data_IF_078920976454
#
_entry.id   IF_078920976454
#
_cell.length_a   1.000
_cell.length_b   1.000
_cell.length_c   1.000
_cell.angle_alpha   90.00
_cell.angle_beta   90.00
_cell.angle_gamma   90.00
#
_symmetry.space_group_name_H-M   'P 1'
#
loop_
_entity.id
_entity.type
_entity.pdbx_description
1 polymer ?
#
# COMPACT_ATOMS: atom_id res chain seq x y z
N UNK A 1 59.45 -9.86 -10.01
CA UNK A 1 58.56 -9.43 -9.07
C UNK A 1 57.62 -8.56 -8.66
N UNK A 2 56.51 -9.00 -8.51
CA UNK A 2 55.19 -8.29 -8.87
C UNK A 2 54.71 -7.48 -7.91
N UNK A 3 54.69 -6.07 -8.35
CA UNK A 3 54.36 -5.21 -7.41
C UNK A 3 52.90 -4.65 -7.88
N UNK A 4 52.37 -5.35 -7.11
CA UNK A 4 50.29 -5.12 -6.52
C UNK A 4 49.69 -3.79 -6.52
N UNK A 5 48.92 -3.31 -7.44
CA UNK A 5 48.23 -2.58 -7.26
C UNK A 5 47.44 -2.60 -6.46
N UNK A 6 47.22 -2.05 -5.20
CA UNK A 6 45.87 -1.47 -4.57
C UNK A 6 45.52 -0.48 -4.72
N UNK A 7 43.88 -1.37 -5.07
CA UNK A 7 42.49 0.20 -5.07
C UNK A 7 42.09 0.75 -3.82
N UNK A 8 41.46 1.81 -3.68
CA UNK A 8 40.94 1.89 -1.81
C UNK A 8 39.41 1.66 -1.74
N UNK A 9 40.00 0.94 -0.44
CA UNK A 9 38.53 0.69 0.41
C UNK A 9 37.07 0.95 -0.05
N UNK A 10 36.51 -0.12 -0.50
CA UNK A 10 34.69 0.62 -0.49
C UNK A 10 34.31 0.51 0.91
N UNK A 11 33.79 1.74 0.56
CA UNK A 11 33.01 2.22 1.74
C UNK A 11 31.47 1.27 1.86
N UNK A 12 32.16 0.30 3.22
CA UNK A 12 31.32 -0.61 4.16
C UNK A 12 29.91 0.11 4.29
N UNK A 13 29.04 0.00 3.57
CA UNK A 13 27.43 0.70 4.17
C UNK A 13 27.10 0.49 5.35
N UNK A 14 26.26 1.43 6.47
CA UNK A 14 26.28 1.08 7.64
C UNK A 14 25.23 -0.20 7.22
N UNK A 15 25.70 -0.83 8.69
CA UNK A 15 24.63 -2.18 8.76
C UNK A 15 23.53 -1.79 9.13
N UNK A 16 22.52 -1.64 8.92
CA UNK A 16 20.69 -1.47 9.94
C UNK A 16 21.06 -1.72 10.15
N UNK A 17 20.59 -1.15 11.82
CA UNK A 17 20.92 -1.41 13.42
C UNK A 17 19.53 -2.24 13.23
N UNK A 18 19.16 -3.43 14.32
CA UNK A 18 18.19 -4.01 14.36
C UNK A 18 16.96 -3.10 15.08
N UNK A 19 15.80 -3.06 13.78
CA UNK A 19 14.50 -2.37 14.08
C UNK A 19 13.54 -2.63 15.53
N UNK A 20 13.54 -2.35 15.99
CA UNK A 20 12.58 -2.62 17.43
C UNK A 20 11.26 -3.18 16.91
N UNK A 21 11.04 -3.79 16.21
CA UNK A 21 10.11 -4.05 15.08
C UNK A 21 9.70 -5.81 15.74
N UNK A 22 8.34 -5.81 15.67
CA UNK A 22 7.86 -7.30 15.55
C UNK A 22 8.55 -7.92 14.01
N UNK A 23 8.94 -9.09 14.51
CA UNK A 23 9.39 -10.35 13.81
C UNK A 23 8.63 -11.58 14.24
N UNK A 24 8.11 -11.89 13.28
CA UNK A 24 6.94 -13.18 13.05
C UNK A 24 7.77 -14.32 13.58
N UNK A 25 7.87 -15.30 14.20
CA UNK A 25 8.13 -16.45 14.32
C UNK A 25 7.64 -18.02 13.82
N UNK A 26 8.31 -18.52 13.45
CA UNK A 26 7.76 -19.49 12.65
C UNK A 26 7.03 -20.42 13.62
N UNK A 27 5.51 -21.27 13.63
CA UNK A 27 4.83 -22.10 14.45
C UNK A 27 5.91 -23.27 14.39
N UNK A 28 6.46 -23.92 15.97
CA UNK A 28 7.18 -25.37 16.22
C UNK A 28 6.04 -26.05 15.91
N UNK A 29 4.58 -26.30 16.02
CA UNK A 29 3.42 -27.07 15.44
C UNK A 29 2.44 -26.16 15.17
N UNK A 30 1.06 -27.04 14.98
CA UNK A 30 0.23 -26.92 14.27
C UNK A 30 -0.58 -26.07 15.57
N UNK A 31 -0.16 -26.58 16.52
CA UNK A 31 -1.27 -26.54 18.22
C UNK A 31 -1.23 -24.86 18.19
N UNK A 32 0.56 -24.76 18.24
CA UNK A 32 1.00 -23.12 18.10
C UNK A 32 0.83 -22.24 16.61
N UNK A 33 0.18 -23.11 15.94
CA UNK A 33 0.13 -22.54 14.55
C UNK A 33 -1.60 -21.65 14.51
N UNK A 34 -2.05 -22.25 15.61
CA UNK A 34 -3.70 -21.66 15.80
C UNK A 34 -4.81 -21.80 15.47
N UNK A 35 -4.74 -23.43 14.17
CA UNK A 35 -5.32 -23.34 13.15
C UNK A 35 -5.95 -25.29 13.83
N UNK A 36 -7.16 -25.21 13.13
CA UNK A 36 -7.85 -26.39 13.59
C UNK A 36 -6.65 -27.48 12.90
N UNK A 37 -6.51 -29.11 13.49
CA UNK A 37 -6.37 -30.06 12.40
C UNK A 37 -7.05 -30.72 11.05
N UNK A 38 -8.31 -30.23 11.23
CA UNK A 38 -9.32 -30.64 10.05
C UNK A 38 -8.91 -29.29 9.09
N UNK A 39 -8.68 -27.88 9.37
CA UNK A 39 -8.61 -27.04 8.55
C UNK A 39 -7.45 -27.29 7.64
N UNK A 40 -5.99 -27.87 8.73
CA UNK A 40 -4.71 -27.99 7.82
C UNK A 40 -4.57 -28.81 6.84
N UNK A 41 -5.49 -30.26 7.25
CA UNK A 41 -5.79 -31.59 6.46
C UNK A 41 -6.23 -31.17 5.08
N UNK A 42 -7.91 -30.32 5.37
CA UNK A 42 -8.56 -30.25 4.32
C UNK A 42 -7.16 -28.95 3.06
N UNK A 43 -6.43 -28.14 4.17
CA UNK A 43 -5.54 -27.36 3.07
C UNK A 43 -4.63 -27.95 2.29
N UNK A 44 -4.30 -28.79 3.01
CA UNK A 44 -3.08 -29.98 2.70
C UNK A 44 -3.82 -30.72 1.34
N UNK A 45 -4.62 -31.14 1.65
CA UNK A 45 -5.45 -31.82 0.44
C UNK A 45 -6.02 -30.90 -1.32
N UNK A 46 -5.88 -29.87 -0.53
CA UNK A 46 -6.11 -28.66 -1.57
C UNK A 46 -4.92 -28.62 -2.36
N UNK A 47 -3.67 -28.39 -1.77
CA UNK A 47 -2.35 -28.41 -2.00
C UNK A 47 -1.74 -28.86 -3.17
N UNK A 48 -2.32 -30.68 -2.86
CA UNK A 48 -1.73 -31.64 -3.35
C UNK A 48 -2.40 -32.14 -4.40
N UNK A 49 -3.71 -31.58 -4.20
CA UNK A 49 -5.01 -31.70 -5.68
C UNK A 49 -4.26 -30.65 -6.83
N UNK A 50 -3.79 -29.04 -6.25
CA UNK A 50 -3.14 -28.79 -7.13
C UNK A 50 -1.90 -29.09 -7.71
N UNK A 51 -1.18 -29.52 -7.26
CA UNK A 51 0.32 -30.06 -7.37
C UNK A 51 0.56 -31.23 -7.37
N UNK A 52 0.10 -32.25 -8.18
CA UNK A 52 -0.23 -33.80 -7.97
C UNK A 52 1.30 -33.96 -8.20
N UNK A 53 1.63 -34.71 -6.72
CA UNK A 53 2.83 -35.17 -6.71
C UNK A 53 3.86 -33.89 -6.16
N UNK A 54 3.31 -33.51 -4.52
CA UNK A 54 4.24 -32.63 -4.01
C UNK A 54 5.64 -33.48 -2.71
N UNK A 55 6.61 -33.05 -2.78
CA UNK A 55 7.30 -33.39 -1.40
C UNK A 55 6.60 -32.65 -0.48
N UNK A 56 6.92 -33.61 1.13
CA UNK A 56 6.40 -33.21 2.23
C UNK A 56 7.48 -31.46 2.46
N UNK A 57 8.59 -31.40 1.86
CA UNK A 57 8.89 -30.08 2.02
C UNK A 57 8.51 -28.94 0.74
N UNK A 58 7.53 -29.11 -0.34
CA UNK A 58 7.30 -28.63 -0.88
C UNK A 58 5.73 -28.37 -0.67
N UNK A 59 4.85 -28.77 0.31
CA UNK A 59 4.10 -28.87 0.64
C UNK A 59 3.94 -27.84 1.86
N UNK A 60 5.26 -28.15 2.87
CA UNK A 60 5.43 -27.35 3.97
C UNK A 60 5.71 -25.83 3.42
N UNK A 61 6.62 -25.70 2.59
CA UNK A 61 6.59 -24.39 1.78
C UNK A 61 5.97 -23.45 1.70
N UNK A 62 4.50 -24.45 0.50
CA UNK A 62 3.29 -24.19 0.23
C UNK A 62 2.28 -23.15 1.49
N UNK A 63 2.58 -23.92 2.65
CA UNK A 63 1.85 -23.63 3.89
C UNK A 63 2.52 -22.48 4.43
N UNK A 64 3.46 -21.80 4.38
CA UNK A 64 4.97 -21.33 4.83
C UNK A 64 4.99 -21.46 6.09
N UNK A 65 5.01 -22.67 6.23
CA UNK A 65 5.36 -23.19 7.90
C UNK A 65 6.79 -24.66 7.54
N UNK A 66 7.31 -24.59 8.73
CA UNK A 66 8.07 -25.81 8.54
C UNK A 66 7.65 -27.09 8.34
N UNK A 67 7.96 -28.03 7.93
CA UNK A 67 7.86 -29.54 7.77
C UNK A 67 7.31 -29.87 8.98
N UNK A 68 8.07 -29.95 10.37
CA UNK A 68 7.92 -30.78 11.53
C UNK A 68 6.17 -30.04 11.85
N UNK A 69 6.19 -28.91 11.67
CA UNK A 69 4.38 -28.72 11.78
C UNK A 69 3.16 -29.79 10.62
N UNK A 70 3.66 -29.51 10.01
CA UNK A 70 2.57 -30.58 8.89
C UNK A 70 2.52 -31.86 8.87
N UNK A 71 4.08 -32.72 9.20
CA UNK A 71 4.35 -34.09 9.53
C UNK A 71 3.29 -34.73 9.99
N UNK A 72 2.41 -34.84 11.38
CA UNK A 72 1.66 -35.12 11.75
C UNK A 72 0.82 -35.50 11.50
N UNK A 73 0.14 -34.32 10.76
CA UNK A 73 -1.34 -34.62 9.49
C UNK A 73 -0.87 -35.41 8.37
N UNK A 74 0.32 -35.14 8.01
CA UNK A 74 0.96 -36.23 5.92
C UNK A 74 0.70 -37.48 7.01
N UNK A 75 0.80 -37.86 8.41
CA UNK A 75 0.89 -39.45 8.58
C UNK A 75 -0.44 -39.83 8.89
N UNK A 76 -1.43 -38.75 9.82
CA UNK A 76 -2.86 -39.08 10.02
C UNK A 76 -3.49 -39.18 8.45
N UNK A 77 -3.27 -38.49 7.41
CA UNK A 77 -4.06 -38.40 6.17
C UNK A 77 -3.59 -39.67 5.70
N UNK A 78 -2.21 -40.14 6.01
CA UNK A 78 -1.93 -41.58 4.91
C UNK A 78 -2.59 -42.56 5.76
N UNK A 79 -2.81 -42.77 6.90
CA UNK A 79 -3.47 -43.66 7.76
C UNK A 79 -4.45 -43.94 7.89
N UNK A 80 -5.19 -42.81 7.11
CA UNK A 80 -6.71 -42.70 6.90
C UNK A 80 -6.59 -42.77 5.40
N UNK A 81 -5.69 -43.82 4.78
CA UNK A 81 -5.43 -43.53 2.91
C UNK A 81 -6.13 -42.62 2.22
N UNK A 82 -5.79 -41.39 2.47
CA UNK A 82 -6.51 -40.21 1.65
C UNK A 82 -4.93 -40.38 0.88
N UNK A 83 -3.75 -39.79 1.30
CA UNK A 83 -2.42 -39.79 0.88
C UNK A 83 -1.63 -41.48 0.76
N UNK A 84 -0.66 -41.43 -0.36
CA UNK A 84 0.11 -42.27 -0.75
C UNK A 84 1.26 -41.86 -0.78
N UNK A 85 2.53 -42.44 -0.46
CA UNK A 85 4.19 -42.12 -1.11
C UNK A 85 4.53 -42.66 -2.70
N UNK A 86 4.63 -42.54 -3.75
CA UNK A 86 5.44 -42.51 -4.72
C UNK A 86 6.26 -42.63 -4.55
N UNK A 87 7.32 -42.14 -4.23
CA UNK A 87 8.56 -42.07 -3.92
C UNK A 87 9.31 -41.05 -3.11
N UNK A 88 10.73 -40.90 -3.21
CA UNK A 88 11.02 -40.12 -2.13
C UNK A 88 12.39 -39.05 -3.26
N UNK A 89 12.22 -37.80 -3.13
CA UNK A 89 13.07 -37.30 -3.98
C UNK A 89 14.19 -36.36 -2.51
N UNK A 90 15.15 -36.78 -2.65
CA UNK A 90 16.04 -36.21 -1.20
C UNK A 90 16.23 -37.11 -0.27
N UNK A 91 16.77 -36.48 0.94
CA UNK A 91 16.82 -37.30 2.22
C UNK A 91 16.39 -37.00 3.38
N UNK A 92 15.72 -37.47 4.60
CA UNK A 92 14.84 -38.02 5.25
C UNK A 92 13.61 -37.47 4.90
N UNK A 93 12.42 -37.66 5.61
CA UNK A 93 10.99 -37.79 5.50
C UNK A 93 10.08 -36.41 4.88
N UNK A 94 10.97 -35.54 4.82
CA UNK A 94 10.70 -33.70 4.08
C UNK A 94 10.93 -34.61 2.71
N UNK A 95 11.31 -35.63 2.20
CA UNK A 95 11.81 -35.21 0.72
C UNK A 95 10.51 -36.84 0.10
N UNK A 96 9.73 -37.13 0.85
CA UNK A 96 8.65 -38.17 0.30
C UNK A 96 7.62 -37.10 -0.41
N UNK A 97 7.61 -37.93 -1.51
CA UNK A 97 6.75 -37.61 -2.44
C UNK A 97 4.89 -38.08 -2.14
N UNK A 98 4.12 -37.49 -1.92
CA UNK A 98 2.84 -37.50 -1.44
C UNK A 98 2.33 -37.67 -2.71
N UNK A 99 1.03 -37.87 -2.85
CA UNK A 99 -0.15 -38.61 -3.55
C UNK A 99 -1.39 -38.48 -3.16
N UNK A 100 -2.06 -37.99 -3.62
CA UNK A 100 -3.94 -38.41 -2.98
C UNK A 100 -4.23 -39.54 -3.76
N UNK A 101 -4.46 -40.59 -2.72
CA UNK A 101 -5.46 -41.63 -3.16
C UNK A 101 -6.92 -41.42 -4.08
N UNK A 102 -7.55 -42.11 -4.81
CA UNK A 102 -9.32 -41.53 -4.96
C UNK A 102 -10.22 -41.15 -3.90
N UNK A 103 -10.32 -41.83 -2.69
CA UNK A 103 -10.24 -41.38 -1.98
C UNK A 103 -10.09 -40.00 -1.13
N UNK A 104 -8.80 -39.95 -1.20
CA UNK A 104 -8.21 -38.15 -0.68
C UNK A 104 -8.72 -37.27 -2.07
N UNK A 105 -8.93 -37.94 -3.45
CA UNK A 105 -9.24 -36.69 -4.44
C UNK A 105 -10.68 -36.56 -4.16
N UNK A 106 -11.39 -37.37 -4.26
CA UNK A 106 -12.93 -36.73 -3.33
C UNK A 106 -12.87 -35.60 -2.25
N UNK A 107 -11.94 -35.75 -1.09
CA UNK A 107 -11.89 -35.15 0.30
C UNK A 107 -11.46 -33.98 -0.18
N UNK A 108 -10.73 -33.73 -1.46
CA UNK A 108 -10.11 -32.53 -1.94
C UNK A 108 -11.09 -31.78 -2.51
N UNK A 109 -11.74 -32.01 -3.20
CA UNK A 109 -13.13 -31.80 -3.95
C UNK A 109 -14.66 -31.03 -2.86
N UNK A 110 -14.25 -31.93 -1.97
CA UNK A 110 -14.94 -31.36 -0.54
C UNK A 110 -14.54 -30.38 0.12
N UNK A 111 -13.40 -30.66 0.32
CA UNK A 111 -12.63 -29.37 0.45
C UNK A 111 -12.70 -27.92 -0.35
N UNK A 112 -12.42 -28.48 -1.83
CA UNK A 112 -12.92 -26.84 -2.60
C UNK A 112 -13.82 -26.33 -2.35
N UNK A 113 -14.83 -27.07 -1.87
CA UNK A 113 -16.13 -26.47 -2.12
C UNK A 113 -16.08 -25.50 -0.67
N UNK A 114 -15.49 -25.69 0.34
CA UNK A 114 -15.70 -24.68 1.26
C UNK A 114 -14.63 -23.59 0.66
N UNK A 115 -13.41 -23.58 0.50
CA UNK A 115 -12.92 -22.45 0.02
C UNK A 115 -11.92 -22.94 -1.05
N UNK A 116 -11.42 -22.31 -2.25
CA UNK A 116 -10.22 -22.33 -3.20
C UNK A 116 -9.38 -21.80 -2.69
N UNK A 117 -9.23 -21.21 -1.38
CA UNK A 117 -7.75 -20.74 -0.96
C UNK A 117 -6.84 -21.77 -0.90
N UNK A 118 -5.24 -21.02 -1.78
CA UNK A 118 -4.08 -22.31 -1.72
C UNK A 118 -3.41 -20.93 -1.34
N UNK A 119 -3.10 -20.35 -1.03
CA UNK A 119 -2.23 -19.37 -0.68
C UNK A 119 -1.37 -19.82 0.88
N UNK A 120 -0.42 -19.18 1.56
CA UNK A 120 0.06 -20.02 2.93
C UNK A 120 -1.11 -19.76 4.32
N UNK A 121 -0.86 -21.19 5.19
CA UNK A 121 -1.86 -20.85 6.04
C UNK A 121 -2.08 -20.03 6.32
N UNK A 122 -3.42 -19.84 6.70
CA UNK A 122 -4.00 -17.95 7.27
C UNK A 122 -3.61 -18.08 8.52
N UNK A 123 -3.41 -16.90 9.39
CA UNK A 123 -2.82 -16.90 10.57
C UNK A 123 -4.32 -16.68 11.39
N UNK A 124 -4.30 -16.53 12.63
CA UNK A 124 -5.75 -16.72 12.90
C UNK A 124 -5.53 -14.86 13.70
N UNK A 125 -6.88 -14.69 13.52
CA UNK A 125 -7.14 -13.12 14.02
C UNK A 125 -6.81 -12.39 15.11
N UNK A 126 -6.37 -13.51 16.32
CA UNK A 126 -5.90 -12.81 17.20
C UNK A 126 -4.22 -12.80 17.27
N UNK A 127 -3.35 -13.35 16.71
CA UNK A 127 -2.10 -13.07 16.00
C UNK A 127 -2.23 -12.31 15.33
N UNK A 128 -3.05 -11.89 14.58
CA UNK A 128 -3.32 -10.63 13.33
C UNK A 128 -3.30 -9.28 14.72
N UNK A 129 -4.12 -9.67 15.67
CA UNK A 129 -4.24 -8.36 16.16
C UNK A 129 -2.75 -7.80 17.13
N UNK A 130 -2.33 -8.94 17.44
CA UNK A 130 -1.13 -8.56 18.76
C UNK A 130 0.05 -8.49 17.33
N UNK A 131 0.21 -8.32 16.45
CA UNK A 131 1.26 -8.68 15.19
C UNK A 131 0.81 -7.19 15.28
N UNK A 132 0.05 -6.09 14.84
CA UNK A 132 -0.91 -4.55 14.51
C UNK A 132 -0.44 -3.94 15.79
N UNK A 133 -0.69 -4.52 16.86
CA UNK A 133 0.02 -3.80 18.11
C UNK A 133 0.92 -3.37 18.37
N UNK A 134 1.70 -4.50 18.10
CA UNK A 134 3.53 -4.62 18.28
C UNK A 134 4.27 -3.95 16.99
N UNK A 135 3.56 -3.49 15.81
CA UNK A 135 4.46 -2.32 14.94
C UNK A 135 3.49 -1.17 14.57
N UNK A 136 3.50 -0.19 15.55
CA UNK A 136 3.29 0.98 15.68
C UNK A 136 4.02 1.83 14.96
N UNK A 137 3.23 3.08 14.68
CA UNK A 137 4.50 3.86 13.48
C UNK A 137 5.28 4.82 14.50
N UNK A 138 6.42 4.48 14.01
CA UNK A 138 7.43 5.03 14.73
C UNK A 138 7.72 6.78 14.79
N UNK A 139 6.83 7.27 15.43
CA UNK A 139 6.82 8.60 15.54
C UNK A 139 8.25 9.74 15.66
N UNK A 140 9.12 9.03 16.16
CA UNK A 140 10.30 9.01 16.11
C UNK A 140 11.00 9.74 14.60
N UNK A 141 10.48 8.60 13.99
CA UNK A 141 11.19 8.39 12.39
C UNK A 141 10.52 9.97 11.73
N UNK A 142 9.26 10.26 12.38
CA UNK A 142 8.79 11.92 11.59
C UNK A 142 9.33 12.75 11.79
N UNK A 143 10.33 13.37 11.29
CA UNK A 143 11.46 14.92 11.34
C UNK A 143 10.57 15.38 10.47
N UNK A 144 10.91 16.93 10.65
CA UNK A 144 11.00 18.05 9.46
C UNK A 144 11.93 17.47 8.64
N UNK A 145 12.80 16.84 8.90
CA UNK A 145 14.28 16.84 7.97
C UNK A 145 13.53 15.47 6.75
N UNK A 146 13.17 14.51 7.40
CA UNK A 146 12.84 13.35 6.55
C UNK A 146 11.76 13.67 6.21
N UNK A 147 10.39 14.91 6.27
CA UNK A 147 8.94 15.17 5.69
C UNK A 147 9.65 16.10 4.46
N UNK A 148 10.87 16.99 4.43
CA UNK A 148 11.28 17.49 3.45
C UNK A 148 12.15 16.55 2.27
N UNK A 149 12.74 15.58 2.97
CA UNK A 149 13.18 14.75 1.87
C UNK A 149 12.38 13.90 1.22
N UNK A 150 11.61 13.49 1.76
CA UNK A 150 10.26 12.55 1.04
C UNK A 150 9.03 13.10 0.01
N UNK A 151 9.35 14.79 0.53
CA UNK A 151 8.64 15.88 -0.30
C UNK A 151 9.61 17.08 -1.13
N UNK A 152 10.68 16.36 -1.66
CA UNK A 152 11.85 16.94 -2.13
C UNK A 152 11.72 16.88 -3.60
N UNK A 153 11.17 15.95 -4.17
CA UNK A 153 10.72 15.67 -5.60
C UNK A 153 9.11 16.54 -5.88
N UNK A 154 8.71 17.10 -5.01
CA UNK A 154 7.37 17.54 -5.55
C UNK A 154 7.31 19.12 -5.13
N UNK A 155 7.04 19.92 -6.61
CA UNK A 155 6.51 20.79 -6.92
C UNK A 155 5.59 21.83 -5.99
N UNK A 156 6.56 21.83 -4.57
CA UNK A 156 5.65 22.62 -3.57
C UNK A 156 5.93 23.85 -2.43
N UNK A 157 5.49 24.44 -1.93
CA UNK A 157 6.29 25.57 -1.14
C UNK A 157 6.76 25.23 0.33
N UNK A 158 7.85 25.16 0.53
CA UNK A 158 8.17 24.94 1.77
C UNK A 158 7.12 25.26 3.18
N UNK A 159 6.30 26.52 3.01
CA UNK A 159 5.33 26.22 3.90
C UNK A 159 4.43 25.30 4.34
N UNK A 160 4.14 24.49 3.22
CA UNK A 160 3.33 23.62 3.01
C UNK A 160 3.50 22.22 3.68
N UNK A 161 4.67 21.95 2.97
CA UNK A 161 5.67 20.80 4.18
C UNK A 161 5.60 20.90 5.44
N UNK A 162 5.82 22.33 5.95
CA UNK A 162 6.26 22.44 7.67
C UNK A 162 4.73 22.37 8.34
N UNK A 163 3.38 22.45 7.01
CA UNK A 163 2.11 22.51 7.88
C UNK A 163 1.62 20.95 8.11
N UNK A 164 2.31 19.66 7.06
CA UNK A 164 1.61 18.59 6.88
C UNK A 164 2.86 17.47 7.63
N UNK A 165 3.64 18.12 8.48
CA UNK A 165 4.44 17.54 9.05
C UNK A 165 3.81 17.28 10.73
N UNK A 166 2.77 17.77 10.95
CA UNK A 166 2.37 17.77 12.49
C UNK A 166 1.27 16.76 12.38
N UNK A 167 0.76 16.22 11.01
CA UNK A 167 -0.31 15.66 10.72
C UNK A 167 -0.31 14.58 11.03
N UNK A 168 1.15 13.90 10.24
CA UNK A 168 2.32 12.89 9.94
C UNK A 168 2.15 12.27 10.93
N UNK A 169 2.76 13.02 12.13
CA UNK A 169 2.69 12.76 13.63
C UNK A 169 2.07 12.32 14.33
N UNK A 170 0.74 13.10 14.25
CA UNK A 170 -0.46 13.06 14.90
C UNK A 170 -0.67 11.61 14.57
N UNK A 171 -0.71 10.72 13.07
CA UNK A 171 -1.54 9.80 12.91
C UNK A 171 -2.84 10.13 12.77
N UNK A 172 -3.45 11.49 12.56
CA UNK A 172 -4.91 11.70 12.74
C UNK A 172 -5.45 12.12 11.21
N UNK A 173 -6.68 11.60 11.30
CA UNK A 173 -6.84 12.04 9.90
C UNK A 173 -7.22 13.13 9.15
N UNK A 174 -6.85 13.41 7.99
CA UNK A 174 -6.36 14.49 7.34
C UNK A 174 -6.97 14.95 6.24
N UNK A 175 -7.75 15.98 5.89
CA UNK A 175 -8.20 16.94 5.22
C UNK A 175 -7.68 17.45 3.93
N UNK A 176 -6.91 17.19 2.97
CA UNK A 176 -6.51 17.70 1.62
C UNK A 176 -7.92 18.67 0.96
N UNK A 177 -8.02 19.49 0.96
CA UNK A 177 -9.01 20.70 -0.17
C UNK A 177 -8.38 21.94 -0.55
N UNK A 178 -9.01 22.06 -1.83
CA UNK A 178 -8.23 23.02 -2.39
C UNK A 178 -9.29 23.03 -3.48
N UNK A 179 -8.15 24.25 -4.70
CA UNK A 179 -8.84 24.04 -6.30
C UNK A 179 -8.11 22.80 -7.17
N UNK A 180 -8.85 21.86 -8.01
CA UNK A 180 -7.69 21.37 -9.18
C UNK A 180 -6.52 21.68 -9.29
N UNK A 181 -5.85 21.04 -9.58
CA UNK A 181 -4.34 20.73 -9.86
C UNK A 181 -3.16 21.86 -8.72
N UNK A 182 -3.80 21.68 -7.50
CA UNK A 182 -2.56 22.22 -6.53
C UNK A 182 -2.21 20.91 -5.83
N UNK A 183 -1.96 19.69 -6.16
CA UNK A 183 -1.12 18.56 -5.98
C UNK A 183 -1.68 17.94 -4.46
N UNK A 184 -2.73 17.99 -4.42
CA UNK A 184 -3.69 16.99 -3.40
C UNK A 184 -3.22 15.61 -3.31
N UNK A 185 -3.32 14.74 -4.30
CA UNK A 185 -3.04 13.57 -4.53
C UNK A 185 -1.67 13.05 -3.97
N UNK A 186 -1.04 14.22 -5.22
CA UNK A 186 0.81 13.89 -5.24
C UNK A 186 1.12 14.12 -3.68
N UNK A 187 0.28 15.22 -2.76
CA UNK A 187 1.00 15.34 -1.68
C UNK A 187 0.95 13.73 -0.93
N UNK A 188 -0.45 13.47 -0.84
CA UNK A 188 -1.14 12.41 0.06
C UNK A 188 -0.38 11.21 -0.21
N UNK A 189 -0.10 11.29 -1.59
CA UNK A 189 1.34 10.06 -1.74
C UNK A 189 2.62 9.88 -1.09
N UNK A 190 3.07 11.53 -0.89
CA UNK A 190 4.63 11.33 -0.23
C UNK A 190 4.43 10.96 1.43
N UNK A 191 3.39 11.26 1.85
CA UNK A 191 2.93 11.22 3.35
C UNK A 191 3.64 9.72 3.87
N UNK A 192 2.97 8.73 2.30
CA UNK A 192 3.35 7.36 2.86
C UNK A 192 5.10 6.86 2.66
N UNK A 193 5.75 7.94 2.35
CA UNK A 193 7.11 7.75 1.84
C UNK A 193 7.62 8.32 3.43
N UNK A 194 7.27 9.29 4.22
CA UNK A 194 7.85 9.54 5.41
C UNK A 194 7.58 8.59 6.30
N UNK A 195 6.73 7.71 6.10
CA UNK A 195 6.14 6.37 7.07
C UNK A 195 7.11 4.87 6.99
N UNK A 196 8.57 5.40 6.40
CA UNK A 196 9.22 4.42 5.80
C UNK A 196 9.38 2.83 6.62
N UNK A 197 9.52 2.77 7.74
CA UNK A 197 9.59 1.48 8.08
C UNK A 197 8.84 0.81 7.78
N UNK A 198 9.64 -0.87 7.34
CA UNK A 198 8.49 -1.90 6.83
C UNK A 198 7.87 -2.32 7.99
N UNK A 199 6.90 -3.27 7.96
CA UNK A 199 6.13 -4.26 8.62
C UNK A 199 5.74 -5.33 8.17
N UNK A 200 5.66 -6.36 9.13
CA UNK A 200 4.69 -7.30 8.23
C UNK A 200 3.68 -7.92 8.61
N UNK A 201 2.79 -8.22 7.41
CA UNK A 201 1.23 -9.01 7.41
C UNK A 201 1.15 -9.92 7.00
N UNK A 202 -0.01 -10.58 7.23
CA UNK A 202 -0.06 -12.36 7.29
C UNK A 202 -0.24 -12.30 5.82
N UNK A 203 -0.44 -13.01 4.96
CA UNK A 203 -0.56 -13.56 3.57
C UNK A 203 -2.47 -13.88 3.44
N UNK A 204 -2.99 -14.71 4.51
CA UNK A 204 -4.42 -14.55 4.85
C UNK A 204 -4.43 -14.36 6.61
N UNK A 205 -5.58 -13.91 6.97
CA UNK A 205 -6.49 -14.42 8.13
C UNK A 205 -7.09 -15.03 8.72
N UNK A 206 -7.52 -16.02 9.41
CA UNK A 206 -8.26 -17.00 9.44
C UNK A 206 -9.35 -16.28 10.37
N UNK A 207 -10.65 -16.00 10.42
CA UNK A 207 -11.60 -16.23 11.42
C UNK A 207 -12.99 -16.65 11.00
N UNK A 208 -13.06 -17.60 12.28
CA UNK A 208 -14.52 -18.10 12.57
C UNK A 208 -14.23 -19.72 11.70
N UNK A 209 -13.29 -20.25 11.16
CA UNK A 209 -13.26 -21.47 10.02
C UNK A 209 -13.40 -20.92 8.71
N UNK A 210 -13.17 -19.48 8.07
CA UNK A 210 -13.32 -18.71 7.30
C UNK A 210 -11.95 -17.92 6.89
N UNK A 211 -11.57 -17.82 5.40
CA UNK A 211 -10.49 -17.25 4.85
C UNK A 211 -10.88 -15.68 4.56
N UNK A 212 -9.90 -14.89 5.24
CA UNK A 212 -9.86 -13.41 5.08
C UNK A 212 -8.77 -13.13 3.88
N UNK A 213 -8.65 -13.08 2.68
CA UNK A 213 -7.57 -12.54 1.98
C UNK A 213 -6.75 -10.93 2.58
N UNK A 214 -5.78 -11.10 2.82
CA UNK A 214 -5.21 -9.86 3.49
C UNK A 214 -4.26 -8.99 2.72
N UNK A 215 -2.83 -10.04 2.03
CA UNK A 215 -1.96 -9.76 1.09
C UNK A 215 -2.74 -9.43 -0.48
N UNK A 216 -2.38 -8.50 -0.74
CA UNK A 216 -2.77 -7.89 -2.63
C UNK A 216 -1.46 -7.46 -2.99
N UNK A 217 -0.99 -7.91 -3.99
CA UNK A 217 0.38 -7.42 -4.44
C UNK A 217 0.09 -6.22 -5.54
N UNK A 218 -1.31 -6.18 -5.87
CA UNK A 218 -1.22 -4.63 -6.40
C UNK A 218 -0.81 -2.80 -5.57
N UNK A 219 -1.43 -4.08 -3.84
CA UNK A 219 -1.23 -2.79 -2.99
C UNK A 219 0.02 -2.78 -2.11
N UNK A 220 0.07 -4.01 -1.68
CA UNK A 220 1.29 -3.85 -0.98
C UNK A 220 2.67 -4.69 -1.58
N UNK A 221 3.58 -3.73 -1.49
CA UNK A 221 5.20 -4.13 -1.71
C UNK A 221 5.90 -4.35 -1.04
N UNK A 222 6.15 -5.84 -1.38
CA UNK A 222 7.22 -6.98 -0.55
C UNK A 222 8.43 -6.09 -0.58
N UNK A 223 9.29 -5.91 0.85
CA UNK A 223 10.83 -5.68 0.85
C UNK A 223 11.73 -7.11 0.09
N UNK A 224 12.62 -6.62 -0.68
CA UNK A 224 13.23 -7.73 -0.76
C UNK A 224 14.40 -8.16 0.23
N UNK A 225 13.87 -9.02 1.50
CA UNK A 225 14.26 -9.70 2.13
C UNK A 225 14.72 -10.69 1.74
N UNK A 226 15.89 -11.22 1.67
CA UNK A 226 15.95 -12.67 0.94
C UNK A 226 15.44 -13.63 2.26
N UNK A 227 15.14 -14.85 1.91
CA UNK A 227 14.31 -15.90 2.75
C UNK A 227 15.47 -15.63 4.32
N UNK A 228 14.77 -14.67 5.49
CA UNK A 228 15.52 -14.67 6.65
C UNK A 228 14.89 -15.78 7.18
N UNK A 229 16.58 -16.48 7.52
CA UNK A 229 16.14 -17.86 8.57
C UNK A 229 15.55 -17.72 9.99
N UNK A 230 14.50 -18.25 9.87
CA UNK A 230 14.03 -18.01 11.41
C UNK A 230 12.05 -16.75 11.13
N UNK A 231 12.16 -16.40 10.18
CA UNK A 231 10.39 -15.81 9.90
C UNK A 231 9.58 -16.41 9.33
N UNK A 232 8.53 -16.58 10.06
CA UNK A 232 7.46 -17.36 9.36
C UNK A 232 7.02 -16.70 8.38
N UNK A 233 6.73 -18.31 7.18
CA UNK A 233 6.53 -17.77 6.05
C UNK A 233 5.55 -17.20 5.62
N UNK A 234 3.81 -17.50 6.16
CA UNK A 234 2.61 -17.04 6.75
C UNK A 234 2.47 -15.38 6.32
N UNK A 235 3.57 -14.79 6.91
CA UNK A 235 4.20 -13.21 6.89
C UNK A 235 5.07 -12.51 5.92
N UNK A 236 4.65 -11.84 5.38
CA UNK A 236 5.31 -10.82 4.16
C UNK A 236 5.83 -9.59 4.93
N UNK A 237 7.19 -9.01 4.33
CA UNK A 237 7.48 -7.75 5.23
C UNK A 237 7.17 -6.97 3.86
N UNK A 238 6.24 -5.70 3.98
CA UNK A 238 6.01 -4.81 3.01
C UNK A 238 6.50 -3.41 3.51
N UNK A 239 6.81 -2.64 2.32
CA UNK A 239 6.88 -1.21 2.59
C UNK A 239 5.19 -1.05 3.67
N UNK A 240 4.77 0.08 4.20
CA UNK A 240 3.97 0.37 4.64
C UNK A 240 2.99 0.92 3.72
N UNK A 241 1.59 0.18 3.80
CA UNK A 241 0.89 0.68 2.71
C UNK A 241 0.22 1.79 2.31
N UNK A 242 0.04 2.42 1.03
CA UNK A 242 -0.50 3.33 0.61
C UNK A 242 -1.91 2.61 -0.70
N UNK A 243 -2.81 2.74 0.29
CA UNK A 243 -4.06 2.28 -0.13
C UNK A 243 -5.01 3.56 -1.25
N UNK A 244 -5.19 3.67 -2.23
CA UNK A 244 -5.85 4.95 -2.92
C UNK A 244 -7.17 4.54 -3.30
N UNK A 245 -8.51 4.99 -3.11
CA UNK A 245 -9.39 4.51 -3.91
C UNK A 245 -10.19 6.43 -4.10
N UNK A 246 -10.74 6.00 -5.49
CA UNK A 246 -11.06 7.41 -6.25
C UNK A 246 -13.07 7.19 -6.14
N UNK A 247 -13.62 7.48 -7.21
CA UNK A 247 -14.75 7.84 -7.46
C UNK A 247 -15.78 6.35 -7.64
N UNK A 248 -15.04 5.65 -7.69
CA UNK A 248 -15.42 4.11 -7.75
C UNK A 248 -15.56 3.38 -6.31
N UNK A 249 -14.82 3.78 -5.41
CA UNK A 249 -15.31 3.89 -3.60
C UNK A 249 -16.71 3.77 -3.65
N UNK A 250 -17.23 2.25 -3.18
CA UNK A 250 -18.65 2.32 -2.49
C UNK A 250 -18.25 2.06 -1.11
N UNK A 251 -19.81 1.79 -0.43
CA UNK A 251 -19.67 1.63 0.83
C UNK A 251 -19.15 -0.34 1.35
N UNK A 252 -19.70 -1.12 -0.09
CA UNK A 252 -19.27 -2.03 -0.10
C UNK A 252 -18.12 -2.37 0.15
N UNK A 253 -17.09 -1.52 -0.87
CA UNK A 253 -15.64 -1.57 -0.30
C UNK A 253 -14.89 -1.62 0.90
N UNK A 254 -16.14 -1.05 1.50
CA UNK A 254 -15.15 -1.00 3.14
C UNK A 254 -15.90 -1.95 4.28
N UNK A 255 -16.64 -2.74 3.28
CA UNK A 255 -17.04 -4.37 4.41
C UNK A 255 -16.03 -5.45 3.68
N UNK A 256 -16.20 -6.88 4.42
CA UNK A 256 -15.84 -7.80 4.16
C UNK A 256 -16.41 -7.87 3.03
N UNK A 257 -15.85 -8.56 1.63
CA UNK A 257 -15.95 -9.14 0.03
C UNK A 257 -16.43 -10.59 0.17
N UNK A 258 -17.45 -11.26 -0.56
CA UNK A 258 -17.27 -12.44 -0.46
C UNK A 258 -17.23 -13.03 -1.78
N UNK A 259 -15.85 -13.40 -2.55
CA UNK A 259 -15.40 -13.82 -3.48
C UNK A 259 -16.16 -15.56 -3.58
N UNK A 260 -17.48 -15.23 -4.68
CA UNK A 260 -18.34 -17.01 -4.69
C UNK A 260 -17.54 -17.48 -5.69
N UNK A 261 -16.73 -17.03 -6.75
CA UNK A 261 -15.58 -18.13 -7.19
C UNK A 261 -14.51 -18.87 -6.30
N UNK A 262 -14.13 -17.83 -5.27
CA UNK A 262 -12.82 -18.35 -4.24
C UNK A 262 -13.12 -18.97 -3.44
N UNK A 263 -15.07 -18.86 -2.63
CA UNK A 263 -15.06 -19.05 -1.23
C UNK A 263 -14.48 -18.89 -0.20
N UNK A 264 -13.91 -17.39 0.12
CA UNK A 264 -13.36 -16.58 0.71
C UNK A 264 -13.71 -15.13 0.68
N UNK A 265 -13.26 -14.68 2.16
CA UNK A 265 -13.58 -13.10 2.07
C UNK A 265 -12.30 -12.72 1.27
N UNK A 266 -12.70 -10.78 0.76
CA UNK A 266 -11.35 -10.27 0.39
C UNK A 266 -11.38 -9.43 1.33
N UNK A 267 -10.09 -8.50 2.52
CA UNK A 267 -10.40 -7.29 3.15
C UNK A 267 -10.63 -6.41 2.53
N UNK A 268 -11.10 -5.65 3.20
CA UNK A 268 -12.01 -4.09 3.03
C UNK A 268 -10.24 -3.12 3.11
N UNK A 269 -10.42 -2.00 2.22
CA UNK A 269 -9.19 -1.48 1.79
C UNK A 269 -9.02 -1.02 3.24
N UNK A 270 -9.83 -0.25 4.30
CA UNK A 270 -9.26 0.09 5.37
C UNK A 270 -8.10 -1.33 5.88
N UNK A 271 -8.86 -2.50 6.33
CA UNK A 271 -7.76 -3.41 6.69
C UNK A 271 -6.34 -3.90 5.75
N UNK A 272 -6.32 -3.73 4.24
CA UNK A 272 -5.36 -3.53 2.98
C UNK A 272 -4.77 -2.34 3.77
N UNK A 273 -4.73 -1.16 4.33
CA UNK A 273 -3.97 0.11 4.36
C UNK A 273 -3.68 -0.18 5.78
N UNK A 274 -4.22 -0.93 6.56
CA UNK A 274 -3.44 -0.84 8.37
C UNK A 274 -2.22 -0.69 8.65
N UNK A 275 -1.79 0.28 9.11
CA UNK A 275 0.07 0.29 9.54
C UNK A 275 0.19 1.88 8.35
N UNK A 276 -0.33 1.98 7.24
CA UNK A 276 0.04 3.13 6.34
C UNK A 276 -0.90 3.94 6.24
N UNK A 277 -1.17 4.04 4.86
CA UNK A 277 -1.99 5.49 4.80
C UNK A 277 -3.39 5.07 3.69
N UNK A 278 -4.55 5.17 4.05
CA UNK A 278 -5.57 5.06 3.12
C UNK A 278 -6.13 6.40 2.49
N UNK A 279 -5.96 6.73 1.38
CA UNK A 279 -6.02 7.45 0.43
C UNK A 279 -7.51 7.90 -0.11
N UNK A 280 -8.58 8.51 0.15
CA UNK A 280 -9.85 8.82 -0.73
C UNK A 280 -9.64 9.88 -1.41
N UNK A 281 -9.02 10.23 -2.89
CA UNK A 281 -9.32 10.98 -3.89
C UNK A 281 -10.64 11.51 -4.40
N UNK A 282 -10.60 12.56 -4.51
CA UNK A 282 -12.03 13.70 -5.55
C UNK A 282 -12.94 12.76 -4.36
N UNK A 283 -12.82 13.23 -2.79
CA UNK A 283 -13.45 12.70 -2.31
C UNK A 283 -14.94 13.63 -2.37
N UNK A 284 -16.04 13.78 -2.34
CA UNK A 284 -17.52 14.36 -2.36
C UNK A 284 -17.71 13.62 -3.74
N UNK A 285 -17.30 13.35 -5.09
CA UNK A 285 -17.67 13.02 -5.89
C UNK A 285 -18.41 11.63 -6.23
N UNK A 286 -18.07 10.43 -5.22
CA UNK A 286 -18.23 9.65 -5.41
C UNK A 286 -19.77 8.96 -5.54
N UNK A 287 -20.61 8.10 -5.75
CA UNK A 287 -22.01 7.61 -6.46
C UNK A 287 -22.30 7.77 -4.44
N UNK A 288 -22.07 7.20 -3.42
CA UNK A 288 -21.98 7.41 -2.61
C UNK A 288 -21.70 8.87 -1.57
N UNK A 289 -22.95 8.57 -0.89
CA UNK A 289 -22.72 10.38 0.39
C UNK A 289 -21.64 10.45 0.93
N UNK A 290 -21.27 11.37 0.49
CA UNK A 290 -19.31 11.50 1.92
C UNK A 290 -20.05 11.45 2.96
N UNK A 291 -21.14 11.61 3.97
CA UNK A 291 -21.94 11.55 4.93
C UNK A 291 -22.42 10.61 5.22
N UNK A 292 -22.56 9.28 4.70
CA UNK A 292 -22.49 7.86 4.92
C UNK A 292 -21.35 7.22 5.18
N UNK A 293 -20.58 7.69 4.18
CA UNK A 293 -18.69 7.07 4.05
C UNK A 293 -18.32 7.65 5.68
N UNK A 294 -18.74 8.85 5.94
CA UNK A 294 -17.96 9.86 7.18
C UNK A 294 -18.72 9.04 8.09
N UNK A 295 -19.48 8.42 8.25
CA UNK A 295 -20.65 7.78 9.29
C UNK A 295 -19.98 6.25 9.79
N UNK A 296 -19.75 5.49 8.46
CA UNK A 296 -19.11 4.48 8.59
C UNK A 296 -17.25 4.62 9.35
N UNK A 297 -17.31 5.74 9.29
CA UNK A 297 -15.84 5.38 10.18
C UNK A 297 -15.84 6.28 11.35
N UNK A 298 -16.92 6.90 12.07
CA UNK A 298 -17.20 7.64 13.29
C UNK A 298 -16.07 6.51 14.32
N UNK A 299 -16.69 5.22 14.57
CA UNK A 299 -16.46 5.08 15.51
C UNK A 299 -15.41 4.30 15.20
N UNK A 300 -14.21 3.83 14.02
CA UNK A 300 -12.82 3.94 13.99
C UNK A 300 -11.52 4.41 13.71
N UNK A 301 -12.50 6.19 13.66
CA UNK A 301 -11.82 7.56 13.83
C UNK A 301 -11.17 7.85 15.61
N UNK A 302 -12.55 7.60 16.18
CA UNK A 302 -12.49 7.24 17.51
C UNK A 302 -12.24 6.37 18.33
N UNK A 303 -11.98 5.07 18.31
CA UNK A 303 -11.71 3.70 18.58
C UNK A 303 -10.27 3.23 18.57
N UNK A 304 -10.12 3.89 17.05
CA UNK A 304 -9.07 2.75 15.70
C UNK A 304 -9.02 1.40 15.94
N UNK A 305 -10.62 0.97 16.41
CA UNK A 305 -10.93 -0.42 15.94
C UNK A 305 -12.15 -0.28 14.87
N UNK A 306 -12.18 -1.11 13.75
CA UNK A 306 -13.57 -1.11 13.01
C UNK A 306 -14.24 -2.53 13.25
N UNK A 307 -15.37 -2.85 13.04
CA UNK A 307 -16.27 -4.24 13.08
C UNK A 307 -16.63 -4.53 11.61
N UNK A 308 -16.42 -5.96 11.21
CA UNK A 308 -16.41 -6.46 10.10
C UNK A 308 -17.34 -7.60 10.23
N UNK A 309 -18.82 -7.42 9.36
CA UNK A 309 -19.22 -8.43 9.54
C UNK A 309 -19.39 -10.04 8.61
N UNK A 310 -19.22 -10.88 9.06
CA UNK A 310 -19.08 -11.95 8.30
C UNK A 310 -20.43 -12.10 7.33
N UNK A 311 -20.81 -12.55 6.62
CA UNK A 311 -21.94 -14.06 5.98
C UNK A 311 -22.97 -14.37 7.17
N UNK A 312 -22.16 -14.96 7.87
CA UNK A 312 -22.73 -15.82 8.79
C UNK A 312 -23.46 -15.05 9.95
N UNK A 313 -23.39 -13.30 9.86
CA UNK A 313 -23.36 -12.37 10.71
C UNK A 313 -22.43 -12.25 11.79
N UNK A 314 -21.50 -13.17 12.06
CA UNK A 314 -20.55 -12.76 13.40
C UNK A 314 -19.93 -11.57 12.81
N UNK A 315 -19.94 -10.35 13.98
CA UNK A 315 -18.91 -9.54 13.94
C UNK A 315 -18.08 -9.99 14.44
N UNK A 316 -16.54 -9.52 13.71
CA UNK A 316 -15.44 -9.50 14.26
C UNK A 316 -15.01 -8.37 14.54
N UNK A 317 -13.72 -8.03 15.42
CA UNK A 317 -12.82 -6.30 15.33
C UNK A 317 -12.01 -6.63 14.70
N UNK A 318 -11.41 -5.62 14.02
CA UNK A 318 -10.37 -5.44 13.32
C UNK A 318 -9.40 -4.28 13.81
N UNK A 319 -7.99 -3.84 13.70
CA UNK A 319 -7.60 -2.51 14.13
C UNK A 319 -7.69 -1.59 12.95
N UNK A 320 -7.56 -0.15 13.63
CA UNK A 320 -7.83 0.83 12.57
C UNK A 320 -6.85 1.50 12.77
N UNK A 321 -5.14 1.54 12.47
CA UNK A 321 -4.46 2.08 12.73
C UNK A 321 -3.43 2.54 11.00
N UNK A 322 -4.29 2.53 10.11
CA UNK A 322 -3.93 3.55 8.93
C UNK A 322 -4.39 5.13 9.17
N UNK A 323 -3.43 5.85 8.60
CA UNK A 323 -3.78 7.58 8.32
C UNK A 323 -4.55 7.80 7.53
N UNK A 324 -5.71 8.27 7.48
CA UNK A 324 -6.70 8.87 6.78
C UNK A 324 -6.32 10.28 6.18
N UNK A 325 -6.87 9.83 4.67
CA UNK A 325 -6.07 10.98 3.93
C UNK A 325 -7.06 11.90 3.10
N UNK A 326 -8.08 12.44 3.10
CA UNK A 326 -9.14 12.69 2.23
C UNK A 326 -8.30 14.14 1.35
N UNK A 327 -8.77 13.49 -0.20
CA UNK A 327 -8.39 14.65 -0.88
C UNK A 327 -9.77 15.34 -1.47
N UNK A 328 -10.04 16.64 -1.55
CA UNK A 328 -11.21 16.73 -2.31
C UNK A 328 -11.06 18.56 -2.98
N UNK A 329 -12.08 18.52 -3.79
CA UNK A 329 -12.19 19.88 -4.47
C UNK A 329 -13.09 21.28 -3.85
N UNK A 330 -14.00 19.97 -2.60
CA UNK A 330 -15.21 20.73 -1.75
C UNK A 330 -14.47 21.32 -0.98
N UNK A 331 -15.27 22.28 0.01
CA UNK A 331 -14.82 22.71 0.96
C UNK A 331 -14.83 21.71 2.24
N UNK A 332 -14.16 21.64 3.45
CA UNK A 332 -14.69 20.50 4.46
C UNK A 332 -16.33 20.74 5.31
N UNK A 333 -16.96 22.18 5.31
CA UNK A 333 -18.07 22.41 5.49
C UNK A 333 -19.45 21.80 4.71
N UNK A 334 -18.95 21.50 3.45
CA UNK A 334 -20.07 21.18 2.01
C UNK A 334 -19.91 19.86 2.20
N UNK A 335 -19.48 19.19 3.48
CA UNK A 335 -19.33 17.59 3.05
C UNK A 335 -20.04 16.99 4.32
N UNK A 336 -19.83 17.55 5.42
CA UNK A 336 -19.86 16.86 6.71
C UNK A 336 -20.82 18.24 7.89
N UNK A 337 -21.20 17.80 8.81
CA UNK A 337 -21.45 18.30 9.72
C UNK A 337 -20.15 18.66 10.72
N UNK A 338 -20.50 19.23 11.62
CA UNK A 338 -19.43 20.05 12.45
C UNK A 338 -19.18 19.43 13.45
N UNK A 339 -20.04 18.19 13.80
CA UNK A 339 -19.77 17.51 14.39
C UNK A 339 -18.51 16.25 14.40
N UNK A 340 -18.91 15.77 12.80
CA UNK A 340 -17.73 14.97 12.11
C UNK A 340 -16.11 15.65 11.83
N UNK A 341 -16.81 17.43 11.56
CA UNK A 341 -15.51 17.60 11.20
C UNK A 341 -14.35 17.52 12.40
N UNK A 342 -15.32 17.90 13.74
CA UNK A 342 -14.11 17.68 15.13
C UNK A 342 -12.96 16.24 15.08
N UNK A 343 -13.68 15.47 14.53
CA UNK A 343 -12.77 14.22 14.60
C UNK A 343 -11.80 14.21 13.33
N UNK A 344 -11.92 15.39 12.71
CA UNK A 344 -10.48 15.05 11.56
C UNK A 344 -10.07 16.72 12.16
N UNK A 345 -8.79 16.36 13.01
CA UNK A 345 -8.11 17.13 13.51
C UNK A 345 -7.31 18.13 12.78
N UNK A 346 -6.92 17.44 11.42
CA UNK A 346 -6.22 18.59 10.31
C UNK A 346 -6.63 18.82 9.30
N UNK A 347 -6.78 20.14 8.67
CA UNK A 347 -7.69 20.47 7.57
C UNK A 347 -6.53 21.27 6.89
N UNK A 348 -6.01 20.65 5.53
CA UNK A 348 -5.20 21.61 5.13
C UNK A 348 -5.88 22.33 3.57
N UNK A 349 -5.74 23.74 3.74
CA UNK A 349 -5.81 24.27 2.34
C UNK A 349 -5.02 24.62 1.54
N UNK A 350 -4.91 24.07 0.40
CA UNK A 350 -4.19 23.82 -0.93
C UNK A 350 -4.68 25.16 -1.71
N UNK A 351 -4.03 26.21 -1.58
CA UNK A 351 -3.80 27.62 -1.89
C UNK A 351 -3.17 28.03 -3.45
N UNK A 352 -3.50 28.36 -4.00
CA UNK A 352 -3.17 28.48 -5.20
C UNK A 352 -1.59 29.74 -4.73
N UNK A 353 -0.50 29.10 -5.73
CA UNK A 353 0.45 29.87 -5.41
C UNK A 353 0.81 31.52 -5.83
N UNK A 354 1.05 31.73 -5.00
CA UNK A 354 1.64 33.19 -5.44
C UNK A 354 2.89 33.62 -6.72
N UNK A 355 2.58 34.78 -6.77
CA UNK A 355 3.63 35.22 -8.61
C UNK A 355 5.30 34.36 -8.06
N UNK A 356 5.71 35.03 -6.76
CA UNK A 356 7.03 34.02 -6.25
C UNK A 356 6.82 32.91 -5.93
N UNK A 357 6.01 32.58 -5.67
CA UNK A 357 5.70 30.91 -5.42
C UNK A 357 5.88 30.76 -7.28
N UNK A 358 4.98 30.99 -7.84
CA UNK A 358 5.21 30.48 -9.13
C UNK A 358 6.45 30.81 -10.43
N UNK A 359 7.02 31.18 -9.54
CA UNK A 359 8.16 31.92 -9.97
C UNK A 359 9.71 30.40 -10.19
N UNK A 360 9.22 30.70 -8.43
CA UNK A 360 10.27 29.48 -7.84
C UNK A 360 9.79 28.12 -8.53
N UNK A 361 8.43 27.60 -8.72
CA UNK A 361 8.55 26.29 -8.83
C UNK A 361 8.64 26.28 -10.63
N UNK A 362 8.49 27.20 -11.40
CA UNK A 362 8.73 27.38 -13.12
C UNK A 362 10.34 27.02 -13.04
N UNK A 363 11.29 27.65 -12.02
CA UNK A 363 12.58 27.72 -12.33
C UNK A 363 13.21 26.23 -12.28
N UNK A 364 12.21 25.71 -10.76
CA UNK A 364 12.70 24.20 -10.67
C UNK A 364 11.97 23.33 -11.63
N UNK A 365 11.10 23.61 -11.85
CA UNK A 365 10.78 22.69 -12.88
C UNK A 365 11.56 22.96 -14.46
N UNK A 366 12.29 24.32 -14.63
CA UNK A 366 13.29 24.12 -15.95
C UNK A 366 14.35 23.36 -15.71
N UNK A 367 14.87 23.12 -14.00
CA UNK A 367 16.41 22.98 -14.00
C UNK A 367 15.99 21.54 -13.85
N UNK A 368 14.94 20.90 -13.50
CA UNK A 368 14.59 19.35 -13.18
C UNK A 368 14.33 19.02 -15.26
N UNK A 369 14.34 19.52 -15.68
CA UNK A 369 14.19 19.19 -17.56
C UNK A 369 15.66 19.67 -18.40
N UNK A 370 16.28 20.46 -17.13
CA UNK A 370 17.32 21.03 -18.33
C UNK A 370 17.23 22.19 -18.98
N UNK A 371 16.26 22.72 -18.62
CA UNK A 371 15.63 23.83 -19.80
C UNK A 371 16.18 25.14 -18.92
N UNK A 372 16.70 26.24 -20.15
CA UNK A 372 16.78 27.48 -19.53
C UNK A 372 16.24 28.33 -18.99
N UNK A 373 16.28 28.79 -18.07
CA UNK A 373 14.93 29.31 -17.46
C UNK A 373 15.62 31.04 -17.72
N UNK A 374 14.24 31.64 -17.69
CA UNK A 374 14.18 32.98 -18.46
C UNK A 374 13.22 34.13 -17.34
N UNK A 375 13.77 34.92 -16.45
CA UNK A 375 12.42 35.62 -16.14
C UNK A 375 11.73 36.74 -16.69
N UNK A 376 12.55 36.87 -17.72
CA UNK A 376 11.59 37.88 -18.85
C UNK A 376 10.94 37.22 -19.99
N UNK A 377 10.59 35.75 -20.04
CA UNK A 377 9.62 34.73 -20.58
C UNK A 377 8.92 34.25 -20.13
N UNK A 378 8.83 34.46 -18.79
CA UNK A 378 7.90 34.07 -17.34
C UNK A 378 7.38 35.51 -17.23
N UNK A 379 7.88 36.54 -17.09
CA UNK A 379 6.96 38.07 -16.92
C UNK A 379 6.06 38.12 -18.28
N UNK A 380 6.66 37.64 -19.80
CA UNK A 380 6.11 37.63 -20.76
C UNK A 380 5.09 36.99 -21.00
N UNK A 381 5.01 35.16 -20.67
CA UNK A 381 4.24 34.32 -20.50
C UNK A 381 2.96 35.21 -19.66
N UNK A 382 3.09 35.43 -18.11
CA UNK A 382 2.11 35.97 -17.47
C UNK A 382 1.62 37.11 -17.58
N UNK A 383 2.10 37.76 -18.83
CA UNK A 383 1.33 38.90 -19.20
C UNK A 383 0.02 38.97 -19.75
N UNK A 384 0.89 37.80 -21.15
CA UNK A 384 0.13 37.80 -21.95
C UNK A 384 -1.01 36.44 -21.86
N UNK A 385 -1.15 35.46 -21.10
CA UNK A 385 -1.61 34.32 -20.69
C UNK A 385 -2.29 34.44 -19.42
N UNK A 386 -2.10 35.30 -18.59
CA UNK A 386 -2.80 35.18 -17.12
C UNK A 386 -3.71 35.89 -16.92
N UNK A 387 -4.55 36.94 -17.67
CA UNK A 387 -4.95 37.93 -17.28
C UNK A 387 -6.23 37.65 -16.01
N UNK A 388 -7.26 36.41 -16.75
CA UNK A 388 -8.24 36.18 -15.80
C UNK A 388 -8.11 34.90 -15.40
N UNK A 389 -7.39 33.89 -15.58
CA UNK A 389 -6.80 32.41 -14.53
C UNK A 389 -5.79 32.74 -13.52
N UNK A 390 -6.20 31.32 -12.90
CA UNK A 390 -5.95 31.55 -11.78
C UNK A 390 -4.31 30.79 -11.72
N UNK A 391 -3.43 30.87 -10.71
CA UNK A 391 -2.01 30.43 -10.69
C UNK A 391 -2.50 28.94 -10.17
N UNK A 392 -1.89 27.75 -10.67
CA UNK A 392 -2.20 26.18 -10.24
C UNK A 392 -0.50 25.81 -9.70
N UNK A 393 -0.36 24.79 -9.21
CA UNK A 393 0.73 24.55 -8.39
C UNK A 393 1.13 23.45 -9.67
N UNK A 394 0.46 22.87 -10.32
CA UNK A 394 1.14 22.10 -11.71
C UNK A 394 1.21 22.38 -12.90
N UNK A 395 0.61 23.84 -13.09
CA UNK A 395 1.14 24.64 -13.99
C UNK A 395 2.42 24.42 -14.90
N UNK A 396 3.26 25.00 -13.71
CA UNK A 396 4.39 25.34 -14.03
C UNK A 396 5.40 23.76 -14.49
N UNK A 397 5.21 22.59 -14.13
CA UNK A 397 5.59 21.36 -14.50
C UNK A 397 4.85 21.33 -15.92
N UNK A 398 3.63 21.51 -16.20
CA UNK A 398 3.08 20.98 -17.16
C UNK A 398 3.44 22.02 -18.29
N UNK A 399 3.75 22.93 -17.91
CA UNK A 399 3.94 24.29 -19.43
C UNK A 399 5.29 23.80 -19.85
N UNK A 400 6.49 23.60 -19.03
CA UNK A 400 7.54 23.56 -19.04
C UNK A 400 7.81 21.30 -19.78
N UNK A 401 7.31 20.68 -19.55
CA UNK A 401 6.94 19.45 -20.74
C UNK A 401 6.17 19.61 -21.62
N UNK A 402 5.37 20.55 -22.00
CA UNK A 402 4.93 21.26 -23.36
C UNK A 402 6.10 21.86 -24.11
N UNK A 403 6.81 22.75 -23.58
CA UNK A 403 7.57 23.48 -24.07
C UNK A 403 8.92 22.66 -24.89
N UNK A 404 9.02 21.64 -23.77
CA UNK A 404 10.03 20.65 -24.17
C UNK A 404 9.66 19.73 -25.22
N UNK A 405 8.25 18.81 -25.24
CA UNK A 405 7.68 18.24 -26.07
C UNK A 405 7.87 19.18 -27.54
N UNK A 406 7.20 20.22 -27.86
CA UNK A 406 7.44 21.04 -28.74
C UNK A 406 8.51 21.54 -29.05
N UNK A 407 9.67 22.22 -28.46
CA UNK A 407 11.23 22.31 -29.09
C UNK A 407 11.58 20.94 -29.80
N UNK A 408 11.33 19.67 -28.83
CA UNK A 408 11.64 18.16 -29.38
C UNK A 408 11.35 17.90 -31.22
N UNK A 409 10.01 18.16 -31.23
CA UNK A 409 9.03 17.89 -32.46
C UNK A 409 9.69 19.07 -33.52
N UNK A 410 9.79 20.46 -33.14
CA UNK A 410 10.76 21.52 -33.79
C UNK A 410 11.83 20.96 -34.44
N UNK A 411 12.80 20.15 -33.72
CA UNK A 411 14.09 20.56 -33.80
C UNK A 411 14.97 21.14 -33.22
N UNK A 412 14.66 22.12 -32.29
CA UNK A 412 15.02 23.14 -31.62
C UNK A 412 15.29 23.21 -30.23
N UNK A 413 16.12 23.84 -29.55
CA UNK A 413 16.43 23.51 -28.29
C UNK A 413 15.65 24.42 -27.59
N UNK A 414 15.16 23.55 -26.47
CA UNK A 414 13.92 23.94 -25.04
C UNK A 414 14.57 24.86 -24.52
N UNK A 415 14.10 26.17 -24.96
CA UNK A 415 13.99 27.55 -24.30
C UNK A 415 12.79 28.17 -23.10
N UNK A 416 12.76 28.53 -22.22
CA UNK A 416 11.61 29.08 -21.86
C UNK A 416 11.95 30.68 -21.77
N UNK A 417 12.77 30.95 -22.10
CA UNK A 417 12.62 32.53 -22.74
C UNK A 417 12.34 32.52 -24.35
N UNK A 418 12.00 31.72 -25.34
CA UNK A 418 11.36 31.78 -26.24
C UNK A 418 9.84 32.20 -26.34
N UNK A 419 9.57 33.85 -27.14
CA UNK A 419 8.22 33.60 -27.02
C UNK A 419 7.38 32.72 -27.78
N UNK A 420 8.03 32.33 -28.93
CA UNK A 420 7.35 31.57 -29.79
C UNK A 420 6.84 30.09 -29.43
N UNK A 421 7.58 29.84 -28.22
CA UNK A 421 7.85 28.41 -28.14
C UNK A 421 6.71 28.43 -26.61
N UNK A 422 6.97 29.58 -25.72
CA UNK A 422 5.86 29.55 -24.80
C UNK A 422 4.27 29.97 -25.27
N UNK A 423 4.53 30.71 -26.20
CA UNK A 423 3.03 30.69 -27.16
C UNK A 423 1.84 29.57 -27.16
N UNK A 424 2.95 28.46 -27.63
CA UNK A 424 2.57 27.37 -28.43
C UNK A 424 2.33 26.17 -27.08
N UNK A 425 3.19 26.25 -26.41
CA UNK A 425 2.97 25.66 -25.25
C UNK A 425 1.64 26.37 -24.25
N UNK A 426 1.41 27.55 -23.94
CA UNK A 426 0.40 27.39 -23.51
C UNK A 426 -0.56 27.75 -24.52
N UNK A 427 -0.98 28.14 -25.62
CA UNK A 427 -1.76 27.92 -26.69
C UNK A 427 -2.61 26.22 -26.32
N UNK A 428 -1.50 25.27 -26.49
CA UNK A 428 -1.97 23.78 -26.73
C UNK A 428 -2.35 23.36 -25.31
N UNK A 429 -1.82 23.92 -23.82
CA UNK A 429 -2.40 23.70 -22.64
C UNK A 429 -3.54 24.15 -22.42
N UNK A 430 -3.77 25.53 -22.99
CA UNK A 430 -5.27 26.09 -22.39
C UNK A 430 -6.79 25.56 -23.98
N UNK A 431 -5.92 25.24 -24.78
CA UNK A 431 -6.64 25.04 -25.89
C UNK A 431 -7.23 26.05 -26.27
N UNK A 432 -6.50 27.17 -26.49
CA UNK A 432 -7.30 28.39 -26.85
C UNK A 432 -6.22 29.14 -27.71
N UNK A 433 -6.52 30.11 -28.63
CA UNK A 433 -6.08 30.86 -29.79
C UNK A 433 -5.28 32.20 -28.45
N UNK A 434 -4.25 32.79 -28.90
CA UNK A 434 -3.26 33.34 -27.67
C UNK A 434 -3.94 35.23 -27.87
#
# INVERSE_FOLDING_TARGET
>A
MQTTLQSPSSLRAPASAPTRGFVPRPPESLQAAGLSPAFVEEHLLRCLHAAPQSTGAQLAAACGVGFQAIAPILDSLRQDHLVEIRGQRGIGDAGFAYVHTSKGAARALEALEKTQYRGPLPVPIADYLASVEAQPIDNNLVTGTRVREAFADLLAPDSLTDKIGPSIMSGSALFLFGAPGNGKTAMAERISRVLSDPIYIPHAIEVDGTVVKLFDPLVHRPVDCGSTPGVDQRWVQIERPLVVAGGELTLASLDLLWSEGGRYYEAPLQLKANGGVLLIDDFGRQQVRPTEMLNRWIVPLEKHVDYLTLLTGKRVQVPFQQMLVFATNLEPRDLADDAFLRRIRFKLRLDDPTNEQFEDLFRRACSSRGISFSADGLRYMLQRWWADRPLRMCQPRDLVDQIAAIARYQGVEPNAGSHGLLDQACASYFGVAA
#
